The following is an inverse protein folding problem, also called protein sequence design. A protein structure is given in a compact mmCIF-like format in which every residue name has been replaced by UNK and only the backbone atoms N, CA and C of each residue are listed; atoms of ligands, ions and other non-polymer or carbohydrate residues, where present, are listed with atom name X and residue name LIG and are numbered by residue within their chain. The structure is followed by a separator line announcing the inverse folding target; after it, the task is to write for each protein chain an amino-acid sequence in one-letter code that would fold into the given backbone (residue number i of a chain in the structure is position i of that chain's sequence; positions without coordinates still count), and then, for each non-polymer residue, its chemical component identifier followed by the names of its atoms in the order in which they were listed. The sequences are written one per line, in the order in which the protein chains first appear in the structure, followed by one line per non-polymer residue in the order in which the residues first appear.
data_IF_612769440107
#
_entry.id   IF_612769440107
#
_cell.length_a   1.000
_cell.length_b   1.000
_cell.length_c   1.000
_cell.angle_alpha   90.00
_cell.angle_beta   90.00
_cell.angle_gamma   90.00
#
_symmetry.space_group_name_H-M   'P 1'
#
loop_
_entity.id
_entity.type
_entity.pdbx_description
1 polymer ?
#
# COMPACT_ATOMS: atom_id res chain seq x y z
N UNK A 1 -8.18 9.01 -10.14
CA UNK A 1 -8.84 8.03 -9.46
C UNK A 1 -9.28 7.11 -10.67
N UNK A 2 -9.41 5.70 -10.22
CA UNK A 2 -9.59 4.53 -11.15
C UNK A 2 -10.70 3.98 -11.39
N UNK A 3 -11.88 4.75 -11.30
CA UNK A 3 -13.62 4.49 -11.20
C UNK A 3 -14.17 3.19 -10.42
N UNK A 4 -13.19 2.56 -9.55
CA UNK A 4 -13.59 1.76 -8.90
C UNK A 4 -13.56 1.79 -7.09
N UNK A 5 -13.90 1.44 -6.29
CA UNK A 5 -13.45 1.46 -4.79
C UNK A 5 -12.13 0.86 -4.54
N UNK A 6 -11.13 1.43 -4.16
CA UNK A 6 -9.51 0.64 -3.76
C UNK A 6 -9.42 -0.38 -3.29
N UNK A 7 -10.33 -0.59 -2.24
CA UNK A 7 -10.68 -1.68 -1.20
C UNK A 7 -11.26 -2.90 -2.06
N UNK A 8 -12.10 -2.87 -3.50
CA UNK A 8 -12.38 -3.63 -4.02
C UNK A 8 -11.46 -4.28 -5.13
N UNK A 9 -10.32 -3.30 -5.29
CA UNK A 9 -9.66 -3.81 -6.32
C UNK A 9 -9.18 -5.13 -6.25
N UNK A 10 -9.02 -6.07 -7.04
CA UNK A 10 -7.88 -7.45 -7.49
C UNK A 10 -6.39 -6.98 -7.12
N UNK A 11 -5.88 -8.06 -7.09
CA UNK A 11 -4.19 -8.03 -6.88
C UNK A 11 -3.59 -7.88 -8.27
N UNK A 12 -4.43 -7.57 -9.56
CA UNK A 12 -3.93 -7.57 -10.64
C UNK A 12 -3.83 -5.77 -11.10
N UNK A 13 -5.54 -5.50 -10.42
CA UNK A 13 -5.72 -4.04 -10.71
C UNK A 13 -4.79 -3.16 -9.30
N UNK A 14 -4.39 -4.00 -8.53
CA UNK A 14 -3.72 -3.21 -7.45
C UNK A 14 -2.14 -2.86 -8.24
N UNK A 15 -1.45 -3.63 -8.95
CA UNK A 15 -0.65 -3.39 -9.64
C UNK A 15 -0.50 -2.80 -10.80
N UNK A 16 -1.63 -2.52 -11.28
CA UNK A 16 -1.77 -1.68 -12.22
C UNK A 16 -1.62 0.05 -11.54
N UNK A 17 -2.18 0.27 -11.18
CA UNK A 17 -3.00 1.35 -10.01
C UNK A 17 -1.43 1.84 -8.86
N UNK A 18 -1.02 0.90 -8.02
CA UNK A 18 0.15 1.01 -7.43
C UNK A 18 1.78 0.32 -8.18
N UNK A 19 2.05 0.87 -9.39
CA UNK A 19 3.31 -0.24 -10.02
C UNK A 19 4.11 0.51 -8.67
N UNK A 20 5.32 -0.31 -8.98
CA UNK A 20 6.27 -0.27 -7.43
C UNK A 20 7.22 0.19 -8.80
N UNK A 21 8.68 0.89 -8.18
CA UNK A 21 9.75 1.43 -8.48
C UNK A 21 10.38 -0.24 -8.08
N UNK A 22 11.87 -0.23 -7.96
CA UNK A 22 12.45 -1.13 -7.49
C UNK A 22 12.92 -1.13 -6.25
N UNK A 23 13.30 -0.26 -5.77
CA UNK A 23 13.43 0.81 -4.52
C UNK A 23 12.55 1.21 -3.20
N UNK A 24 11.05 1.06 -4.27
CA UNK A 24 9.70 0.70 -3.46
C UNK A 24 9.26 -1.09 -3.29
N UNK A 25 9.79 -1.48 -4.21
CA UNK A 25 9.65 -2.83 -4.14
C UNK A 25 10.47 -3.49 -2.50
N UNK A 26 12.05 -3.40 -2.64
CA UNK A 26 12.81 -3.37 -1.73
C UNK A 26 12.25 -2.83 -0.42
N UNK A 27 11.93 -1.65 -0.44
CA UNK A 27 11.57 -1.31 0.72
C UNK A 27 9.99 -2.22 1.46
N UNK A 28 9.20 -2.50 0.57
CA UNK A 28 7.61 -2.99 1.01
C UNK A 28 8.13 -4.87 1.32
N UNK A 29 9.40 -5.58 0.78
CA UNK A 29 9.98 -6.28 1.32
C UNK A 29 10.36 -6.17 2.70
N UNK A 30 11.22 -5.11 3.17
CA UNK A 30 11.80 -4.90 4.65
C UNK A 30 10.38 -4.76 5.06
N UNK A 31 9.46 -4.18 5.02
CA UNK A 31 8.44 -3.45 5.73
C UNK A 31 7.53 -5.01 5.75
N UNK A 32 7.39 -5.62 5.15
CA UNK A 32 6.57 -7.24 5.21
C UNK A 32 7.76 -7.96 6.17
N UNK A 33 9.03 -7.95 6.25
CA UNK A 33 9.83 -8.90 7.31
C UNK A 33 9.60 -8.59 8.73
N UNK A 34 9.27 -6.67 8.20
CA UNK A 34 9.77 -6.17 9.89
C UNK A 34 8.06 -5.83 10.66
N UNK A 35 7.35 -6.10 9.92
CA UNK A 35 6.28 -5.96 10.46
C UNK A 35 5.41 -7.57 10.24
N UNK A 36 5.97 -8.48 9.95
CA UNK A 36 5.64 -9.92 9.75
C UNK A 36 3.93 -10.00 8.50
N UNK A 37 4.15 -9.32 7.61
CA UNK A 37 3.19 -9.03 6.83
C UNK A 37 2.74 -10.37 5.88
N UNK A 38 1.53 -10.63 5.96
CA UNK A 38 1.05 -11.56 5.34
C UNK A 38 0.74 -11.04 3.52
N UNK A 39 0.96 -11.30 2.82
CA UNK A 39 0.39 -11.51 1.61
C UNK A 39 -0.82 -10.38 0.82
N UNK A 40 -1.72 -11.09 2.36
CA UNK A 40 -2.89 -10.15 1.91
C UNK A 40 -2.69 -8.70 3.05
N UNK A 41 -1.69 -8.88 4.00
CA UNK A 41 -1.53 -7.21 4.44
C UNK A 41 -0.71 -6.40 3.81
N UNK A 42 0.22 -7.16 2.91
CA UNK A 42 0.86 -6.12 1.75
C UNK A 42 -0.13 -5.76 0.77
N UNK A 43 -0.90 -6.56 0.08
CA UNK A 43 -1.73 -5.71 -0.92
C UNK A 43 -2.76 -4.98 -0.44
N UNK A 44 -3.21 -4.95 1.10
CA UNK A 44 -4.05 -4.04 1.82
C UNK A 44 -3.21 -2.69 2.14
N UNK A 45 -1.88 -2.64 1.78
CA UNK A 45 -0.95 -1.63 2.80
C UNK A 45 -1.13 -0.94 0.89
N UNK A 46 -0.91 -1.17 0.10
CA UNK A 46 -1.17 -0.48 -1.28
C UNK A 46 -1.98 0.13 -1.47
N UNK A 47 -3.45 -0.85 -1.08
CA UNK A 47 -4.72 -0.30 -1.17
C UNK A 47 -4.69 0.98 -0.58
N UNK A 48 -4.23 1.06 0.91
CA UNK A 48 -4.49 2.28 1.57
C UNK A 48 -3.55 3.06 1.08
N UNK A 49 -2.06 3.59 0.86
CA UNK A 49 -1.59 4.42 0.18
C UNK A 49 -2.08 4.73 -1.62
N UNK A 50 -3.15 3.78 -2.21
CA UNK A 50 -3.59 4.28 -3.44
C UNK A 50 -4.53 5.05 -3.17
N UNK A 51 -5.27 4.87 -1.56
CA UNK A 51 -6.01 6.06 -1.11
C UNK A 51 -5.84 7.57 -0.66
N UNK A 52 -4.68 7.34 -0.18
CA UNK A 52 -3.40 8.21 0.10
C UNK A 52 -3.53 9.36 -0.94
N UNK A 53 -2.86 8.30 -2.42
CA UNK A 53 -2.79 8.89 -3.31
C UNK A 53 -3.79 9.63 -3.60
N UNK A 54 -4.66 8.86 -3.33
CA UNK A 54 -6.63 9.49 -4.29
C UNK A 54 -6.93 10.94 -3.50
N UNK A 55 -6.80 11.32 -2.15
CA UNK A 55 -6.54 12.56 -1.41
C UNK A 55 -5.89 13.38 -1.98
N UNK A 56 -4.34 12.99 -2.03
CA UNK A 56 -3.68 13.91 -2.52
C UNK A 56 -3.59 14.51 -4.36
N UNK A 57 -4.51 13.65 -4.70
CA UNK A 57 -4.72 13.79 -6.20
C UNK A 57 -3.76 12.99 -7.39
N UNK A 58 -2.96 12.44 -6.71
CA UNK A 58 -2.02 11.49 -7.67
C UNK A 58 -2.21 10.27 -8.09
N UNK A 59 -1.92 10.28 -9.74
CA UNK A 59 -2.55 8.80 -10.01
C UNK A 59 -1.73 7.47 -9.70
N UNK A 60 -0.54 7.86 -8.80
CA UNK A 60 0.43 6.80 -8.56
C UNK A 60 1.10 6.92 -7.05
N UNK A 61 1.12 6.18 -6.00
CA UNK A 61 1.49 6.50 -5.00
C UNK A 61 2.72 6.53 -4.91
N UNK A 62 3.62 7.51 -4.00
CA UNK A 62 4.76 7.85 -3.39
C UNK A 62 5.42 7.24 -2.68
N UNK A 63 6.14 6.94 -2.64
CA UNK A 63 7.40 6.18 -1.44
C UNK A 63 6.87 7.04 -0.09
N UNK A 64 6.67 8.31 -0.01
CA UNK A 64 5.69 8.96 1.25
C UNK A 64 4.48 8.04 1.39
N UNK A 65 3.61 7.85 -0.02
CA UNK A 65 2.44 7.41 0.40
C UNK A 65 2.56 5.77 1.37
N UNK A 66 3.37 5.42 0.63
CA UNK A 66 3.43 3.88 1.42
C UNK A 66 3.91 3.94 2.46
N UNK A 67 5.11 4.43 3.30
CA UNK A 67 5.60 4.84 4.60
C UNK A 67 4.33 5.76 5.33
N UNK A 68 3.41 6.31 4.83
CA UNK A 68 2.03 6.61 6.01
C UNK A 68 1.12 5.05 6.11
N UNK A 69 1.24 4.44 4.75
CA UNK A 69 -0.01 3.55 5.02
C UNK A 69 0.61 2.70 5.58
N UNK A 70 2.01 2.58 5.91
CA UNK A 70 2.77 1.24 6.57
C UNK A 70 2.34 2.02 8.52
N UNK A 71 2.83 2.94 8.87
CA UNK A 71 2.60 3.92 9.89
C UNK A 71 1.24 3.25 10.33
N UNK A 72 -0.37 3.93 9.34
CA UNK A 72 -1.24 3.50 10.12
C UNK A 72 -1.72 1.82 10.58
N UNK A 73 -1.23 1.10 9.99
CA UNK A 73 -0.71 -0.11 10.61
C UNK A 73 -0.30 -0.32 12.25
N UNK A 74 0.79 0.35 12.28
CA UNK A 74 1.40 0.45 13.53
C UNK A 74 0.50 0.86 14.63
N UNK A 75 -0.47 1.85 14.71
CA UNK A 75 -1.33 2.68 15.12
C UNK A 75 -2.60 1.97 15.05
N UNK A 76 -2.72 0.39 13.96
CA UNK A 76 -4.31 -0.08 14.66
C UNK A 76 -3.93 -1.79 14.83
N UNK A 77 -2.74 -2.07 15.15
CA UNK A 77 -3.04 -3.26 15.97
C UNK A 77 -2.22 -4.51 15.04
N UNK A 78 -1.10 -4.32 15.39
CA UNK A 78 -0.49 -5.98 15.48
C UNK A 78 0.38 -6.28 17.17
N UNK A 79 -1.20 -5.98 17.78
CA UNK A 79 -0.61 -6.89 19.42
C UNK A 79 -2.28 -7.97 19.70
N UNK A 80 -1.78 -9.01 19.43
CA UNK A 80 -2.35 -9.88 20.47
C UNK A 80 -2.20 -11.28 19.40
#
# INVERSE_FOLDING_TARGET
RQGKINTHLDSNQVQEVCPLTNEQKQFMQQAMERFSLSTRGFYRTLKVARSIADLEGSEIPSTANYHEALSYRNINGDQI
#
